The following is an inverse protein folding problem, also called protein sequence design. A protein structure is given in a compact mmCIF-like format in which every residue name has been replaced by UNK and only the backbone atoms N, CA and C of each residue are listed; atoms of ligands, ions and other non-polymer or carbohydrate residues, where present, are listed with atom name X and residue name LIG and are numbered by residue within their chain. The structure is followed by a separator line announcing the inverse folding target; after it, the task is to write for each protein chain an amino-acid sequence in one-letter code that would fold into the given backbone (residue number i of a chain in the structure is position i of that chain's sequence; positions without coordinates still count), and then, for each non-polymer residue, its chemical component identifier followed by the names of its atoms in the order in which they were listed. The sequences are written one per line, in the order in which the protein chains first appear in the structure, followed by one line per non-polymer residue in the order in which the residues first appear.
data_IF_575428089351
#
_entry.id   IF_575428089351
#
_cell.length_a   1.000
_cell.length_b   1.000
_cell.length_c   1.000
_cell.angle_alpha   90.00
_cell.angle_beta   90.00
_cell.angle_gamma   90.00
#
_symmetry.space_group_name_H-M   'P 1'
#
loop_
_entity.id
_entity.type
_entity.pdbx_description
1 polymer ?
#
# COMPACT_ATOMS: atom_id res chain seq x y z
N UNK A 1 5.21 27.83 34.52
CA UNK A 1 5.64 26.81 34.07
C UNK A 1 4.10 26.31 33.40
N UNK A 2 3.30 26.30 32.36
CA UNK A 2 1.86 26.05 32.19
C UNK A 2 2.22 24.51 32.59
N UNK A 3 1.17 23.98 33.39
CA UNK A 3 0.51 22.58 33.35
C UNK A 3 0.30 22.47 32.40
N UNK A 4 0.11 20.95 31.33
CA UNK A 4 0.03 20.30 30.83
C UNK A 4 -1.84 19.72 31.64
N UNK A 5 -2.86 20.28 30.97
CA UNK A 5 -4.26 19.89 31.71
C UNK A 5 -4.02 18.35 31.19
N UNK A 6 -5.00 17.52 32.48
CA UNK A 6 -5.14 16.22 32.46
C UNK A 6 -6.02 15.63 31.02
N UNK A 7 -6.81 17.35 30.47
CA UNK A 7 -7.53 17.01 29.21
C UNK A 7 -6.73 16.80 27.97
N UNK A 8 -5.61 17.82 27.54
CA UNK A 8 -4.98 17.72 26.67
C UNK A 8 -4.26 16.41 26.31
N UNK A 9 -4.65 15.65 25.26
CA UNK A 9 -3.54 14.67 24.67
C UNK A 9 -2.74 15.30 23.58
N UNK A 10 -2.03 15.83 23.48
CA UNK A 10 -1.23 16.87 22.83
C UNK A 10 0.33 15.62 22.62
N UNK A 11 0.67 14.78 22.32
CA UNK A 11 1.86 14.15 22.31
C UNK A 11 2.70 14.91 21.81
N UNK A 12 2.52 15.98 20.94
CA UNK A 12 3.51 16.89 20.57
C UNK A 12 4.44 17.84 21.88
N UNK A 13 3.34 18.60 22.78
CA UNK A 13 3.67 19.16 23.47
C UNK A 13 4.40 18.25 24.74
N UNK A 14 3.92 16.80 25.12
CA UNK A 14 4.72 15.89 25.68
C UNK A 14 6.08 15.96 25.04
N UNK A 15 6.12 15.69 23.82
CA UNK A 15 7.76 15.42 23.43
C UNK A 15 7.96 16.86 23.16
N UNK A 16 8.42 18.01 23.23
CA UNK A 16 8.79 19.01 23.65
C UNK A 16 9.51 18.87 25.43
N UNK A 17 8.49 19.00 26.14
CA UNK A 17 8.76 18.80 27.28
C UNK A 17 10.22 17.85 27.64
N UNK A 18 9.91 16.59 27.10
CA UNK A 18 10.46 15.46 27.16
C UNK A 18 12.29 15.97 26.54
N UNK A 19 11.98 16.74 25.43
CA UNK A 19 13.44 17.42 25.31
C UNK A 19 14.24 18.17 25.85
N UNK A 20 13.39 18.98 27.31
CA UNK A 20 13.95 19.84 28.07
C UNK A 20 14.42 19.38 29.32
N UNK A 21 13.89 18.01 29.28
CA UNK A 21 14.23 17.15 30.67
C UNK A 21 15.93 16.64 31.18
N UNK A 22 16.61 17.01 31.71
CA UNK A 22 17.90 16.31 31.87
C UNK A 22 18.17 14.84 32.95
N UNK A 23 17.25 14.52 33.31
CA UNK A 23 17.23 13.67 34.94
C UNK A 23 15.93 12.76 34.34
N UNK A 24 15.95 11.38 34.66
CA UNK A 24 15.50 10.79 35.15
C UNK A 24 14.00 10.18 35.55
N UNK A 25 14.44 11.52 36.85
CA UNK A 25 12.96 12.10 37.91
C UNK A 25 12.51 13.32 37.26
N UNK A 26 13.13 14.12 36.37
CA UNK A 26 12.12 14.84 35.72
C UNK A 26 11.10 14.31 34.65
N UNK A 27 11.93 13.39 33.64
CA UNK A 27 10.90 12.50 33.42
C UNK A 27 9.59 11.84 34.05
N UNK A 28 10.50 10.64 34.74
CA UNK A 28 8.92 10.58 35.78
C UNK A 28 8.02 11.62 36.34
N UNK A 29 8.35 13.06 36.56
CA UNK A 29 7.46 13.66 36.92
C UNK A 29 6.76 13.93 36.24
N UNK A 30 7.26 14.26 34.79
CA UNK A 30 7.01 15.07 33.84
C UNK A 30 5.50 13.91 32.80
N UNK A 31 5.49 12.53 32.81
CA UNK A 31 4.72 11.33 32.69
C UNK A 31 3.47 11.09 33.51
N UNK A 32 4.22 11.64 35.26
CA UNK A 32 3.18 11.72 36.60
C UNK A 32 1.81 12.32 36.14
N UNK A 33 2.48 13.48 35.27
CA UNK A 33 1.97 14.75 35.35
C UNK A 33 0.41 14.78 34.11
N UNK A 34 0.46 13.69 33.34
CA UNK A 34 0.05 13.45 32.64
C UNK A 34 -1.00 12.14 32.23
N UNK A 35 -2.08 11.98 31.71
CA UNK A 35 -2.94 10.98 32.07
C UNK A 35 -2.18 10.14 30.38
N UNK A 36 -0.84 9.30 31.02
CA UNK A 36 0.01 8.93 30.12
C UNK A 36 0.48 7.59 30.14
N UNK A 37 1.35 7.25 31.27
CA UNK A 37 1.30 5.60 32.15
C UNK A 37 0.48 5.29 32.91
N UNK A 38 -0.06 4.68 32.69
CA UNK A 38 -1.01 3.83 33.52
C UNK A 38 -0.60 3.25 34.97
N UNK A 39 -0.58 3.60 36.03
CA UNK A 39 0.27 3.02 36.76
C UNK A 39 -0.64 1.72 37.52
N UNK A 40 -1.76 1.71 37.11
CA UNK A 40 -2.71 0.22 37.11
C UNK A 40 -2.53 -0.52 36.24
N UNK A 41 -1.83 -0.33 34.96
CA UNK A 41 -1.78 -1.39 33.74
C UNK A 41 -2.92 -1.84 32.84
N UNK A 42 -4.17 -0.99 33.00
CA UNK A 42 -5.37 -1.07 31.95
C UNK A 42 -5.08 -1.46 30.65
N UNK A 43 -4.17 -1.45 30.53
CA UNK A 43 -3.38 -1.89 29.01
C UNK A 43 -1.95 -2.54 29.48
N UNK A 44 -2.04 -3.90 28.60
CA UNK A 44 -1.39 -5.06 28.54
C UNK A 44 -0.08 -4.37 28.01
N UNK A 45 1.01 -5.06 28.73
CA UNK A 45 2.66 -4.79 28.23
C UNK A 45 3.48 -5.91 28.31
N UNK A 46 3.60 -7.08 27.61
CA UNK A 46 4.37 -8.01 27.99
C UNK A 46 5.96 -7.88 27.65
N UNK A 47 7.24 -8.39 28.25
CA UNK A 47 8.05 -8.15 27.92
C UNK A 47 8.89 -9.69 27.90
N UNK A 48 9.59 -10.41 26.92
CA UNK A 48 10.41 -11.55 27.05
C UNK A 48 11.67 -10.53 27.01
N UNK A 49 12.45 -11.27 28.38
CA UNK A 49 13.99 -11.01 28.02
C UNK A 49 14.90 -11.88 27.18
N UNK A 50 16.06 -11.70 27.00
CA UNK A 50 16.98 -12.58 26.05
C UNK A 50 17.15 -14.00 27.00
N UNK A 51 16.55 -15.04 25.92
CA UNK A 51 17.24 -16.55 26.99
C UNK A 51 17.84 -17.10 26.04
N UNK A 52 18.75 -18.14 26.32
CA UNK A 52 18.80 -19.56 25.58
C UNK A 52 18.63 -19.60 24.38
N UNK A 53 17.60 -19.73 24.31
CA UNK A 53 16.45 -20.07 23.15
C UNK A 53 15.97 -19.24 22.19
N UNK A 54 16.16 -17.89 22.88
CA UNK A 54 15.18 -17.02 22.06
C UNK A 54 15.88 -15.43 22.29
N UNK A 55 17.34 -15.20 21.89
CA UNK A 55 18.65 -14.17 22.41
C UNK A 55 17.71 -12.63 22.22
N UNK A 56 16.19 -12.52 21.47
CA UNK A 56 15.96 -11.35 21.27
C UNK A 56 14.82 -10.67 22.76
N UNK A 57 15.28 -9.43 22.79
CA UNK A 57 14.22 -8.42 23.54
C UNK A 57 12.95 -9.09 22.84
N UNK A 58 11.76 -8.95 23.25
CA UNK A 58 10.33 -8.38 22.79
C UNK A 58 9.81 -7.89 23.53
N UNK A 59 8.73 -6.64 23.23
CA UNK A 59 7.61 -6.46 23.74
C UNK A 59 6.27 -6.13 22.99
N UNK A 60 5.34 -7.09 23.42
CA UNK A 60 4.04 -7.21 23.16
C UNK A 60 2.78 -6.83 24.05
N UNK A 61 1.85 -6.49 23.31
CA UNK A 61 0.44 -5.99 24.04
C UNK A 61 -0.16 -7.57 24.89
N UNK A 62 0.38 -8.56 24.05
CA UNK A 62 -0.12 -9.97 24.38
C UNK A 62 0.95 -11.06 23.85
N UNK A 63 0.40 -12.06 24.38
CA UNK A 63 1.59 -13.36 24.58
C UNK A 63 1.59 -14.07 23.05
N UNK A 64 3.04 -15.10 22.92
CA UNK A 64 3.26 -15.31 22.05
C UNK A 64 2.62 -16.91 21.78
N UNK A 65 1.38 -16.78 23.04
CA UNK A 65 0.35 -18.40 23.05
C UNK A 65 1.39 -19.18 24.05
N UNK A 66 2.04 -20.61 23.98
CA UNK A 66 2.03 -21.84 24.44
C UNK A 66 3.54 -22.16 23.89
N UNK A 67 4.30 -20.93 23.09
CA UNK A 67 5.62 -21.26 22.56
C UNK A 67 6.25 -21.18 23.52
N UNK A 68 7.08 -22.58 23.94
CA UNK A 68 8.17 -22.53 24.87
C UNK A 68 9.04 -21.80 24.38
N UNK A 69 9.52 -21.56 23.16
CA UNK A 69 10.47 -20.12 23.24
C UNK A 69 10.82 -19.45 23.70
N UNK A 70 9.59 -18.69 24.08
CA UNK A 70 8.98 -17.56 24.89
C UNK A 70 8.61 -17.83 26.14
N UNK A 71 9.69 -16.29 26.62
CA UNK A 71 9.05 -16.47 28.38
C UNK A 71 8.18 -15.46 28.38
N UNK A 72 6.68 -14.77 28.03
CA UNK A 72 6.83 -13.31 28.28
C UNK A 72 6.31 -13.25 29.80
N UNK A 73 6.37 -12.29 30.37
CA UNK A 73 6.07 -11.60 31.66
C UNK A 73 5.38 -10.31 31.51
N UNK A 74 4.40 -9.92 32.50
CA UNK A 74 3.44 -8.48 32.65
C UNK A 74 4.84 -7.55 32.72
N UNK A 75 4.95 -6.30 31.81
CA UNK A 75 6.17 -5.60 32.40
C UNK A 75 5.57 -4.41 33.74
N UNK A 76 6.18 -4.50 34.52
CA UNK A 76 5.72 -3.79 36.00
C UNK A 76 5.18 -2.30 35.46
N UNK A 77 4.30 -1.54 36.31
CA UNK A 77 3.78 -0.47 35.71
C UNK A 77 4.40 0.93 36.76
N UNK A 78 5.29 0.23 37.97
CA UNK A 78 6.15 0.29 39.08
C UNK A 78 7.10 1.89 38.64
N UNK A 79 7.52 1.50 37.40
CA UNK A 79 8.87 2.30 36.83
C UNK A 79 8.33 2.38 35.20
N UNK A 80 9.17 3.46 34.57
CA UNK A 80 9.47 3.52 33.36
C UNK A 80 10.54 2.93 33.05
N UNK A 81 10.86 1.78 31.99
CA UNK A 81 11.96 1.17 31.93
C UNK A 81 12.53 2.15 30.57
N UNK A 82 13.34 2.01 30.68
CA UNK A 82 14.90 2.25 29.52
C UNK A 82 15.66 1.44 29.36
N UNK A 83 15.96 1.20 27.67
CA UNK A 83 17.13 0.24 26.88
C UNK A 83 18.46 1.86 26.12
N UNK A 84 19.58 1.35 27.05
CA UNK A 84 20.49 2.20 26.75
C UNK A 84 21.15 1.21 25.57
N UNK A 85 20.73 2.06 24.36
CA UNK A 85 20.84 1.15 23.09
C UNK A 85 22.45 1.41 22.74
N UNK A 86 23.70 2.20 23.65
CA UNK A 86 24.99 2.46 23.54
C UNK A 86 25.47 0.92 23.47
N UNK A 87 24.70 -0.08 23.78
CA UNK A 87 25.36 -1.32 24.06
C UNK A 87 24.51 -2.34 23.63
N UNK A 88 23.87 -1.97 22.18
CA UNK A 88 23.37 -3.09 21.90
C UNK A 88 23.87 -2.64 20.05
N UNK A 89 24.55 -3.70 19.59
CA UNK A 89 25.23 -3.70 18.44
C UNK A 89 24.41 -4.52 17.34
N UNK A 90 23.32 -4.68 17.37
CA UNK A 90 22.38 -5.14 16.10
C UNK A 90 21.09 -5.12 16.47
N UNK A 91 20.69 -4.76 15.68
CA UNK A 91 19.28 -4.23 14.90
C UNK A 91 18.87 -5.24 13.97
N UNK A 92 17.58 -5.33 13.98
CA UNK A 92 16.98 -6.29 13.31
C UNK A 92 16.77 -5.21 11.51
N UNK A 93 17.94 -5.39 10.70
CA UNK A 93 17.93 -4.86 9.43
C UNK A 93 16.77 -5.69 8.41
N UNK A 94 16.38 -5.26 7.74
CA UNK A 94 15.81 -5.80 6.31
C UNK A 94 16.99 -6.28 5.75
N UNK A 95 16.79 -7.87 4.74
CA UNK A 95 17.43 -8.35 4.03
C UNK A 95 18.05 -7.56 3.05
N UNK A 96 19.49 -7.21 2.55
CA UNK A 96 20.13 -6.59 1.77
C UNK A 96 19.76 -7.22 0.58
N UNK A 97 19.82 -6.20 -0.49
CA UNK A 97 19.52 -6.64 -2.11
C UNK A 97 20.76 -7.30 -2.68
N UNK A 98 20.46 -8.39 -3.37
CA UNK A 98 21.73 -8.88 -3.66
C UNK A 98 22.49 -8.47 -4.51
N UNK A 99 23.51 -8.14 -4.11
CA UNK A 99 24.50 -7.25 -5.20
C UNK A 99 25.34 -8.42 -6.75
N UNK A 100 25.15 -9.74 -6.27
CA UNK A 100 25.99 -10.46 -7.51
C UNK A 100 25.17 -9.89 -8.85
N UNK A 101 26.29 -9.71 -9.51
CA UNK A 101 26.02 -9.75 -11.25
C UNK A 101 26.09 -10.47 -11.96
N UNK A 102 25.13 -10.68 -12.82
CA UNK A 102 25.45 -11.88 -13.79
C UNK A 102 26.87 -11.24 -14.50
N UNK A 103 28.12 -12.10 -15.05
CA UNK A 103 28.68 -11.88 -16.29
C UNK A 103 27.91 -11.16 -17.77
N UNK A 104 28.61 -10.11 -18.00
CA UNK A 104 27.73 -9.23 -19.26
C UNK A 104 27.14 -9.82 -20.68
N UNK A 105 27.70 -11.40 -20.43
CA UNK A 105 27.11 -12.41 -21.95
C UNK A 105 25.80 -13.27 -21.59
N UNK A 106 26.14 -13.09 -19.95
CA UNK A 106 25.09 -14.53 -19.66
C UNK A 106 23.86 -14.12 -19.29
N UNK A 107 23.03 -12.82 -19.42
CA UNK A 107 21.81 -12.75 -18.78
C UNK A 107 20.59 -12.98 -20.17
N UNK A 108 19.84 -14.34 -20.67
CA UNK A 108 19.27 -14.28 -21.80
C UNK A 108 18.01 -13.46 -21.12
N UNK A 109 17.78 -12.72 -22.46
CA UNK A 109 16.57 -11.53 -22.36
C UNK A 109 15.21 -12.29 -22.13
N UNK A 110 14.27 -12.31 -21.68
CA UNK A 110 12.88 -12.95 -21.55
C UNK A 110 12.16 -12.30 -22.60
N UNK A 111 11.72 -13.11 -23.79
CA UNK A 111 11.13 -12.84 -25.24
C UNK A 111 9.56 -12.50 -25.15
N UNK A 112 9.13 -13.56 -23.97
CA UNK A 112 7.60 -13.33 -23.89
C UNK A 112 7.10 -13.77 -22.70
N UNK A 113 5.90 -13.06 -22.02
CA UNK A 113 5.58 -13.59 -20.56
C UNK A 113 4.69 -15.14 -20.76
N UNK A 114 4.41 -15.20 -22.45
CA UNK A 114 3.72 -17.11 -22.53
C UNK A 114 4.74 -17.93 -22.29
N UNK A 115 5.50 -18.20 -22.12
CA UNK A 115 6.84 -19.10 -22.06
C UNK A 115 7.74 -18.71 -20.98
N UNK A 116 7.27 -19.17 -20.57
CA UNK A 116 8.36 -19.51 -18.71
C UNK A 116 9.92 -19.83 -19.41
N UNK A 117 10.95 -18.85 -18.93
CA UNK A 117 12.42 -19.24 -18.84
C UNK A 117 12.53 -20.30 -18.04
N UNK A 118 13.30 -21.06 -18.60
CA UNK A 118 13.50 -22.07 -17.59
C UNK A 118 14.45 -22.13 -15.93
N UNK A 119 15.26 -21.27 -16.44
CA UNK A 119 16.62 -20.59 -15.77
C UNK A 119 15.40 -19.67 -14.51
N UNK A 120 13.78 -19.16 -14.88
CA UNK A 120 13.48 -18.39 -13.95
C UNK A 120 12.39 -19.60 -13.29
N UNK A 121 11.85 -20.42 -13.69
CA UNK A 121 10.78 -21.12 -13.33
C UNK A 121 10.65 -21.65 -11.73
N UNK A 122 12.14 -21.77 -11.16
CA UNK A 122 12.15 -21.92 -9.52
C UNK A 122 11.54 -21.12 -8.63
N UNK A 123 12.74 -19.75 -9.02
CA UNK A 123 12.30 -18.38 -8.74
C UNK A 123 10.87 -17.71 -8.82
N UNK A 124 9.86 -18.27 -9.52
CA UNK A 124 8.53 -18.24 -9.63
C UNK A 124 8.02 -18.94 -8.90
N UNK A 125 8.15 -19.78 -8.87
CA UNK A 125 7.57 -20.82 -7.91
C UNK A 125 7.50 -20.92 -6.60
N UNK A 126 9.13 -20.81 -5.92
CA UNK A 126 9.39 -20.01 -4.93
C UNK A 126 8.31 -18.29 -4.53
N UNK A 127 8.55 -17.63 -5.43
CA UNK A 127 8.01 -16.64 -5.28
C UNK A 127 6.26 -17.06 -4.83
N UNK A 128 5.57 -17.36 -5.85
CA UNK A 128 3.74 -17.93 -5.72
C UNK A 128 4.22 -18.81 -3.97
N UNK A 129 5.02 -19.59 -3.81
CA UNK A 129 4.82 -20.34 -2.34
C UNK A 129 5.30 -19.15 -1.06
N UNK A 130 5.96 -18.38 -1.38
CA UNK A 130 6.37 -17.39 -0.42
C UNK A 130 5.36 -16.05 -0.05
N UNK A 131 4.89 -15.89 -1.01
CA UNK A 131 3.58 -15.03 -1.23
C UNK A 131 2.25 -15.87 -0.52
N UNK A 132 1.67 -16.93 -1.60
CA UNK A 132 0.95 -17.88 -1.10
C UNK A 132 0.87 -18.02 0.50
N UNK A 133 2.09 -18.27 1.25
CA UNK A 133 2.26 -18.35 2.80
C UNK A 133 1.92 -17.43 3.13
N UNK A 134 2.61 -16.05 2.49
CA UNK A 134 2.23 -14.78 3.80
C UNK A 134 0.82 -13.90 3.74
N UNK A 135 0.10 -14.09 2.07
CA UNK A 135 -1.16 -14.07 2.45
C UNK A 135 -2.12 -15.31 3.45
N UNK A 136 -1.78 -16.75 3.81
CA UNK A 136 -2.81 -17.38 4.46
C UNK A 136 -2.16 -16.95 5.79
N UNK A 137 -1.28 -16.36 6.41
CA UNK A 137 -1.02 -16.04 7.85
C UNK A 137 -1.82 -14.43 7.75
N UNK A 138 -1.71 -13.97 7.07
CA UNK A 138 -2.58 -12.78 7.03
C UNK A 138 -4.16 -12.47 6.94
N UNK A 139 -4.94 -13.75 6.90
CA UNK A 139 -6.07 -13.98 6.76
C UNK A 139 -6.63 -15.26 7.74
N UNK A 140 -6.27 -15.82 7.86
CA UNK A 140 -6.23 -17.00 8.93
C UNK A 140 -6.96 -16.82 10.24
N UNK A 141 -6.29 -16.04 10.90
CA UNK A 141 -6.85 -15.55 12.25
C UNK A 141 -7.39 -14.16 12.60
N UNK A 142 -7.97 -13.77 11.11
CA UNK A 142 -9.00 -12.47 10.86
C UNK A 142 -10.60 -12.98 11.84
N UNK A 143 -10.87 -12.66 12.81
CA UNK A 143 -12.37 -12.92 13.45
C UNK A 143 -13.56 -13.18 12.58
N UNK A 144 -14.32 -14.17 12.73
CA UNK A 144 -15.41 -14.79 11.83
C UNK A 144 -16.66 -14.10 12.46
N UNK A 145 -16.62 -12.62 12.49
CA UNK A 145 -17.84 -12.12 13.77
C UNK A 145 -18.76 -11.68 12.63
N UNK A 146 -18.50 -11.79 11.14
CA UNK A 146 -19.49 -10.96 9.93
C UNK A 146 -18.58 -11.40 8.83
N UNK A 147 -19.96 -11.90 7.92
CA UNK A 147 -19.11 -11.74 6.18
C UNK A 147 -18.67 -10.74 5.92
N UNK A 148 -17.42 -11.43 4.96
CA UNK A 148 -16.39 -9.79 4.42
C UNK A 148 -15.62 -9.72 5.38
N UNK A 149 -15.21 -10.21 6.31
CA UNK A 149 -14.52 -9.96 7.18
C UNK A 149 -12.37 -9.68 6.53
N UNK A 150 -12.29 -9.71 5.27
CA UNK A 150 -10.94 -9.04 4.81
C UNK A 150 -11.27 -8.37 3.34
N UNK A 151 -11.31 -7.40 3.32
CA UNK A 151 -11.05 -6.18 2.03
C UNK A 151 -9.55 -6.43 1.68
N UNK A 152 -9.52 -5.99 0.45
CA UNK A 152 -8.41 -5.99 -0.43
C UNK A 152 -8.44 -4.57 -1.01
N UNK A 153 -7.46 -3.76 -0.96
CA UNK A 153 -7.57 -2.42 -1.84
C UNK A 153 -7.01 -2.21 -3.04
N UNK A 154 -7.57 -2.40 -4.13
CA UNK A 154 -7.90 -2.96 -5.31
C UNK A 154 -7.95 -1.91 -6.59
N UNK A 155 -6.83 -1.86 -7.10
CA UNK A 155 -6.67 -0.74 -8.34
C UNK A 155 -7.36 -1.73 -9.65
N UNK A 156 -7.02 -3.15 -9.45
CA UNK A 156 -7.10 -4.21 -11.05
C UNK A 156 -5.41 -4.10 -11.42
N UNK A 157 -4.17 -3.14 -10.91
CA UNK A 157 -3.06 -3.78 -11.06
C UNK A 157 -2.46 -5.06 -10.85
N UNK A 158 -1.47 -5.51 -11.23
CA UNK A 158 -0.81 -6.79 -11.15
C UNK A 158 -0.71 -7.46 -9.30
N UNK A 159 -0.45 -6.17 -8.81
CA UNK A 159 0.15 -6.59 -7.41
C UNK A 159 -1.19 -6.78 -6.59
N UNK A 160 -1.99 -5.61 -6.41
CA UNK A 160 -3.31 -6.01 -5.77
C UNK A 160 -4.44 -7.46 -6.03
N UNK A 161 -4.39 -7.78 -7.65
CA UNK A 161 -4.95 -8.89 -7.76
C UNK A 161 -4.16 -9.98 -7.73
N UNK A 162 -2.91 -10.56 -7.81
CA UNK A 162 -2.45 -11.74 -7.12
C UNK A 162 -2.80 -11.87 -5.80
N UNK A 163 -2.25 -10.64 -4.72
CA UNK A 163 -3.02 -10.90 -3.35
C UNK A 163 -4.14 -11.70 -3.39
N UNK A 164 -5.56 -10.92 -4.30
CA UNK A 164 -6.80 -11.31 -3.78
C UNK A 164 -6.69 -12.43 -4.82
N UNK A 165 -6.04 -13.23 -5.36
CA UNK A 165 -6.27 -14.43 -6.02
C UNK A 165 -5.87 -15.41 -4.86
N UNK A 166 -4.30 -15.06 -4.70
CA UNK A 166 -4.24 -15.81 -3.06
C UNK A 166 -4.74 -16.16 -2.15
N UNK A 167 -5.65 -14.45 -1.71
CA UNK A 167 -6.21 -14.64 -0.56
C UNK A 167 -7.79 -15.34 -0.71
N UNK A 168 -8.03 -15.80 -1.77
CA UNK A 168 -9.17 -16.70 -2.25
C UNK A 168 -8.99 -18.19 -1.96
N UNK A 169 -7.83 -18.54 -1.92
CA UNK A 169 -7.23 -19.56 -1.47
C UNK A 169 -7.65 -19.84 0.08
N UNK A 170 -7.31 -18.99 0.72
CA UNK A 170 -7.55 -19.27 2.19
C UNK A 170 -8.48 -18.70 2.89
N UNK A 171 -9.41 -18.14 2.50
CA UNK A 171 -10.73 -17.84 2.90
C UNK A 171 -11.96 -18.91 2.58
N UNK A 172 -12.69 -18.83 3.16
CA UNK A 172 -13.74 -19.98 3.67
C UNK A 172 -14.53 -19.66 2.39
N UNK A 173 -15.24 -20.73 1.19
CA UNK A 173 -16.05 -20.24 -0.17
C UNK A 173 -17.31 -19.56 0.66
N UNK A 174 -17.83 -19.38 1.46
CA UNK A 174 -19.35 -18.74 2.06
C UNK A 174 -19.10 -17.36 2.38
N UNK A 175 -17.40 -16.79 2.16
CA UNK A 175 -17.40 -15.55 2.50
C UNK A 175 -17.30 -14.56 1.34
N UNK A 176 -17.54 -13.58 1.38
CA UNK A 176 -17.02 -12.42 0.06
C UNK A 176 -16.05 -11.96 0.06
N UNK A 177 -15.10 -11.41 -0.63
CA UNK A 177 -14.06 -10.83 -0.39
C UNK A 177 -14.15 -9.24 -1.21
N UNK A 178 -13.64 -8.24 -0.39
CA UNK A 178 -14.27 -7.25 -0.71
C UNK A 178 -13.14 -6.01 -1.22
N UNK A 179 -13.04 -5.69 -2.57
CA UNK A 179 -12.45 -5.45 -3.67
C UNK A 179 -12.55 -3.72 -3.70
N UNK A 180 -11.99 -3.00 -2.95
CA UNK A 180 -12.05 -1.58 -2.58
C UNK A 180 -11.39 -0.96 -3.70
N UNK A 181 -12.27 -0.52 -4.76
CA UNK A 181 -11.78 0.71 -5.74
C UNK A 181 -11.87 1.87 -5.17
N UNK A 182 -11.32 3.00 -5.58
CA UNK A 182 -11.25 4.40 -5.00
C UNK A 182 -11.18 5.37 -6.81
N UNK A 183 -12.00 6.31 -6.51
CA UNK A 183 -12.16 6.85 -8.31
C UNK A 183 -12.35 8.34 -7.48
N UNK A 184 -11.46 9.30 -8.16
CA UNK A 184 -11.81 11.14 -7.80
C UNK A 184 -12.45 11.67 -8.60
N UNK A 185 -13.80 12.49 -8.81
CA UNK A 185 -13.78 13.51 -9.85
C UNK A 185 -12.97 14.55 -9.82
N UNK A 186 -12.29 14.71 -10.88
CA UNK A 186 -11.17 15.64 -11.31
C UNK A 186 -11.81 16.91 -12.66
N UNK A 187 -12.37 17.96 -11.75
CA UNK A 187 -12.79 18.89 -12.70
C UNK A 187 -11.69 19.23 -13.46
N UNK A 188 -10.67 19.13 -13.90
CA UNK A 188 -9.47 19.77 -15.08
C UNK A 188 -9.56 18.67 -15.88
N UNK A 189 -10.24 17.33 -15.89
CA UNK A 189 -10.09 16.27 -16.62
C UNK A 189 -11.46 16.51 -17.54
N UNK A 190 -12.49 16.95 -16.28
CA UNK A 190 -13.91 17.22 -17.26
C UNK A 190 -14.09 18.66 -17.89
N UNK A 191 -13.16 19.50 -17.30
CA UNK A 191 -12.98 20.58 -18.43
C UNK A 191 -12.30 20.74 -19.71
N UNK A 192 -11.66 19.46 -19.74
CA UNK A 192 -10.49 19.66 -20.87
C UNK A 192 -11.48 18.43 -22.02
N UNK A 193 -12.12 17.69 -21.08
CA UNK A 193 -13.09 16.65 -22.28
C UNK A 193 -14.07 17.26 -22.71
N UNK A 194 -14.74 18.59 -21.88
CA UNK A 194 -15.71 19.39 -22.76
C UNK A 194 -14.90 20.46 -23.40
N UNK A 195 -13.58 21.26 -23.33
CA UNK A 195 -13.31 22.08 -24.35
C UNK A 195 -12.87 21.44 -25.52
N UNK A 196 -12.13 20.15 -25.22
CA UNK A 196 -11.17 19.86 -26.32
C UNK A 196 -9.57 20.20 -25.79
N UNK A 197 -8.71 19.05 -26.56
CA UNK A 197 -7.30 19.26 -26.14
C UNK A 197 -7.18 20.76 -27.21
N UNK A 198 -6.17 21.33 -26.90
CA UNK A 198 -6.01 23.07 -27.17
C UNK A 198 -5.09 22.81 -28.08
N UNK A 199 -4.10 21.46 -27.73
CA UNK A 199 -2.79 21.19 -28.85
C UNK A 199 -2.78 20.66 -30.49
N UNK A 200 -4.25 20.98 -30.91
CA UNK A 200 -4.23 20.05 -32.30
C UNK A 200 -5.37 20.18 -33.42
N UNK A 201 -6.25 21.52 -33.84
CA UNK A 201 -7.10 21.50 -34.08
C UNK A 201 -6.89 22.64 -34.81
N UNK A 202 -6.56 23.08 -35.94
CA UNK A 202 -6.45 23.86 -37.43
C UNK A 202 -7.45 24.82 -37.38
N UNK A 203 -7.24 26.07 -37.25
CA UNK A 203 -8.30 27.38 -37.18
C UNK A 203 -9.35 27.36 -38.07
N UNK A 204 -10.07 26.44 -38.69
CA UNK A 204 -10.54 25.92 -40.10
C UNK A 204 -12.05 25.67 -39.18
N UNK A 205 -11.78 24.55 -38.11
CA UNK A 205 -12.75 23.93 -37.40
C UNK A 205 -13.51 24.50 -36.72
N UNK A 206 -12.97 25.82 -36.32
CA UNK A 206 -13.88 26.29 -34.79
C UNK A 206 -15.09 27.10 -35.17
N UNK A 207 -15.08 27.26 -36.22
CA UNK A 207 -16.76 28.45 -36.39
C UNK A 207 -18.10 27.85 -36.94
N UNK A 208 -17.69 26.06 -37.33
CA UNK A 208 -19.08 25.38 -37.66
C UNK A 208 -19.36 25.03 -36.11
N UNK A 209 -18.57 24.93 -34.75
CA UNK A 209 -18.87 24.16 -33.45
C UNK A 209 -19.71 25.39 -32.57
N UNK A 210 -19.45 26.57 -33.04
CA UNK A 210 -20.21 27.48 -32.21
C UNK A 210 -21.58 27.82 -32.16
N UNK A 211 -22.54 27.23 -32.88
CA UNK A 211 -24.19 27.05 -33.65
C UNK A 211 -24.37 26.20 -32.70
N UNK A 212 -24.10 25.03 -32.23
CA UNK A 212 -24.53 24.08 -31.45
C UNK A 212 -23.90 23.85 -29.99
N UNK A 213 -24.04 25.14 -29.14
CA UNK A 213 -23.49 25.02 -27.98
C UNK A 213 -24.92 25.29 -26.98
N UNK A 214 -25.76 26.10 -26.91
CA UNK A 214 -26.65 26.65 -26.80
C UNK A 214 -27.79 25.89 -26.20
N UNK A 215 -27.67 24.65 -26.53
CA UNK A 215 -28.77 23.34 -26.31
C UNK A 215 -28.47 22.50 -25.08
N UNK A 216 -27.15 22.26 -24.59
CA UNK A 216 -26.70 21.33 -23.93
C UNK A 216 -26.25 21.55 -22.30
N UNK A 217 -26.51 22.72 -21.80
CA UNK A 217 -26.92 23.21 -20.24
C UNK A 217 -27.40 21.85 -19.20
N UNK A 218 -27.78 20.74 -19.63
CA UNK A 218 -28.75 19.71 -18.84
C UNK A 218 -27.50 18.68 -18.63
N UNK A 219 -26.91 18.18 -17.71
CA UNK A 219 -26.19 17.28 -16.76
C UNK A 219 -25.34 16.62 -17.58
N UNK A 220 -23.91 17.62 -17.26
CA UNK A 220 -22.20 16.80 -17.78
C UNK A 220 -22.15 15.95 -16.29
N UNK A 221 -22.85 14.19 -17.12
CA UNK A 221 -22.01 13.53 -16.33
C UNK A 221 -20.65 12.98 -15.59
N UNK A 222 -20.89 13.27 -14.35
CA UNK A 222 -19.20 12.92 -13.79
C UNK A 222 -19.02 11.36 -14.09
N UNK A 223 -17.60 11.17 -15.10
CA UNK A 223 -17.16 10.16 -14.76
C UNK A 223 -16.09 8.94 -14.30
N UNK A 224 -16.69 8.61 -13.79
CA UNK A 224 -16.05 8.07 -12.47
C UNK A 224 -14.97 6.55 -13.42
N UNK A 225 -15.60 6.63 -14.36
CA UNK A 225 -14.05 5.51 -15.29
C UNK A 225 -12.80 6.18 -15.44
N UNK A 226 -12.41 6.25 -14.11
CA UNK A 226 -10.53 6.84 -14.16
C UNK A 226 -10.18 5.20 -14.75
N UNK A 227 -8.53 5.37 -14.66
CA UNK A 227 -8.10 4.25 -15.69
C UNK A 227 -7.94 2.75 -14.35
N UNK A 228 -7.91 3.32 -12.81
CA UNK A 228 -7.82 2.28 -11.96
C UNK A 228 -9.36 1.92 -12.42
N UNK A 229 -10.14 2.22 -12.11
CA UNK A 229 -11.48 1.79 -12.23
C UNK A 229 -11.72 1.15 -13.10
N UNK A 230 -11.11 1.43 -14.19
CA UNK A 230 -11.43 0.54 -15.92
C UNK A 230 -10.35 -0.58 -15.68
N UNK A 231 -9.29 -0.68 -15.03
CA UNK A 231 -8.78 -2.01 -14.65
C UNK A 231 -9.32 -3.06 -13.57
N UNK A 232 -9.62 -1.81 -12.37
CA UNK A 232 -10.65 -2.97 -11.25
C UNK A 232 -10.98 -3.89 -12.14
N UNK A 233 -12.60 -3.00 -12.88
CA UNK A 233 -13.28 -4.04 -13.23
C UNK A 233 -13.29 -4.80 -14.61
N UNK A 234 -11.84 -4.98 -14.90
CA UNK A 234 -11.20 -6.04 -16.10
C UNK A 234 -11.12 -7.21 -15.48
N UNK A 235 -10.16 -6.43 -14.18
CA UNK A 235 -9.48 -7.64 -13.01
C UNK A 235 -10.54 -8.69 -12.31
N UNK A 236 -11.85 -7.65 -11.56
CA UNK A 236 -13.29 -8.59 -11.23
C UNK A 236 -13.42 -9.66 -11.86
N UNK A 237 -13.85 -9.47 -13.30
CA UNK A 237 -13.86 -10.86 -14.65
C UNK A 237 -13.09 -11.75 -14.57
N UNK A 238 -11.56 -11.52 -14.37
CA UNK A 238 -10.91 -12.14 -14.89
C UNK A 238 -10.96 -13.33 -13.64
N UNK A 239 -11.21 -12.44 -12.46
CA UNK A 239 -11.02 -13.23 -11.09
C UNK A 239 -12.43 -14.40 -10.82
N UNK A 240 -13.33 -13.51 -11.63
CA UNK A 240 -14.69 -14.54 -11.93
C UNK A 240 -15.10 -15.58 -12.45
N UNK A 241 -14.29 -15.74 -13.44
CA UNK A 241 -13.78 -16.72 -14.58
C UNK A 241 -13.15 -17.36 -14.03
N UNK A 242 -12.13 -17.46 -13.06
CA UNK A 242 -11.18 -17.53 -12.66
C UNK A 242 -11.65 -18.67 -11.04
N UNK A 243 -12.31 -18.03 -10.42
CA UNK A 243 -12.73 -18.54 -9.11
C UNK A 243 -14.36 -18.51 -9.51
N UNK A 244 -15.09 -18.73 -10.00
CA UNK A 244 -16.43 -18.53 -10.16
C UNK A 244 -17.36 -19.11 -8.67
N UNK A 245 -16.94 -19.85 -8.15
CA UNK A 245 -17.42 -19.86 -6.65
C UNK A 245 -17.83 -18.65 -5.34
N UNK A 246 -16.51 -17.85 -5.37
CA UNK A 246 -16.17 -16.66 -4.72
C UNK A 246 -17.33 -15.54 -5.08
N UNK A 247 -17.84 -15.56 -3.97
CA UNK A 247 -18.24 -14.08 -4.14
C UNK A 247 -17.21 -12.62 -4.35
N UNK A 248 -17.18 -12.07 -5.40
CA UNK A 248 -16.13 -10.89 -5.71
C UNK A 248 -17.15 -9.49 -5.35
N UNK A 249 -17.48 -8.67 -4.16
CA UNK A 249 -17.77 -7.50 -4.06
C UNK A 249 -16.99 -6.84 -4.60
N UNK A 250 -16.83 -5.89 -5.91
CA UNK A 250 -16.65 -4.73 -6.04
C UNK A 250 -17.07 -3.78 -5.63
N UNK A 251 -16.25 -3.22 -4.79
CA UNK A 251 -16.77 -1.81 -3.92
C UNK A 251 -16.32 -0.23 -4.84
N UNK A 252 -17.47 0.07 -5.43
CA UNK A 252 -17.08 1.21 -6.30
C UNK A 252 -17.51 2.73 -5.34
N UNK A 253 -15.66 2.91 -5.02
CA UNK A 253 -15.79 4.20 -4.09
C UNK A 253 -15.43 5.56 -5.14
N UNK A 254 -16.61 6.25 -5.21
CA UNK A 254 -16.84 6.96 -6.45
C UNK A 254 -16.52 8.38 -4.83
N UNK A 255 -15.29 9.73 -5.31
CA UNK A 255 -15.15 10.53 -4.27
C UNK A 255 -15.36 12.07 -5.11
N UNK A 256 -16.60 12.95 -5.06
CA UNK A 256 -17.13 13.94 -5.31
C UNK A 256 -15.55 14.90 -5.06
N UNK A 257 -15.45 15.69 -5.82
CA UNK A 257 -14.38 16.69 -5.79
C UNK A 257 -14.55 17.58 -4.58
N UNK A 258 -15.66 17.89 -3.73
CA UNK A 258 -15.90 18.88 -3.15
C UNK A 258 -16.12 17.92 -1.58
N UNK A 259 -15.95 16.58 -1.81
CA UNK A 259 -16.25 16.27 -0.74
C UNK A 259 -14.12 15.37 -0.33
N UNK A 260 -13.76 15.34 -1.77
CA UNK A 260 -11.90 15.24 -1.14
C UNK A 260 -11.82 16.50 -0.58
N UNK A 261 -12.15 17.68 -0.82
CA UNK A 261 -11.74 19.36 -0.07
C UNK A 261 -11.66 19.32 1.03
N UNK A 262 -12.93 18.95 1.14
CA UNK A 262 -13.58 18.80 2.76
C UNK A 262 -13.05 17.97 3.80
N UNK A 263 -12.28 16.86 3.07
CA UNK A 263 -11.45 15.60 4.19
C UNK A 263 -10.11 16.52 4.02
N UNK A 264 -9.64 17.36 3.52
CA UNK A 264 -7.93 17.27 2.96
C UNK A 264 -7.22 17.83 4.13
N UNK A 265 -7.86 18.66 5.37
CA UNK A 265 -7.12 19.57 6.34
C UNK A 265 -7.00 17.87 7.45
N UNK A 266 -7.93 17.51 7.02
CA UNK A 266 -8.20 15.80 8.32
C UNK A 266 -6.90 14.90 7.54
N UNK A 267 -6.73 15.30 6.82
CA UNK A 267 -5.96 13.73 5.76
C UNK A 267 -4.28 14.42 5.60
N UNK A 268 -4.36 15.70 5.83
CA UNK A 268 -2.86 16.58 6.09
C UNK A 268 -2.92 16.42 7.31
N UNK A 269 -3.24 16.07 8.58
CA UNK A 269 -2.90 15.94 9.59
C UNK A 269 -2.20 14.61 10.00
N UNK A 270 -2.88 13.71 9.41
CA UNK A 270 -3.11 12.30 9.49
C UNK A 270 -1.91 11.80 8.49
N UNK A 271 -1.31 12.45 8.17
CA UNK A 271 0.06 11.84 7.10
C UNK A 271 1.10 12.72 7.81
N UNK A 272 1.28 13.29 8.27
CA UNK A 272 2.33 13.71 8.97
C UNK A 272 3.17 13.21 9.44
N UNK A 273 4.60 12.84 9.62
CA UNK A 273 4.81 14.18 8.81
C UNK A 273 5.15 14.04 7.48
N UNK A 274 4.85 13.37 6.75
CA UNK A 274 5.01 13.32 5.07
C UNK A 274 4.28 14.61 5.00
N UNK A 275 4.79 16.03 3.97
CA UNK A 275 4.39 16.79 3.58
C UNK A 275 4.33 17.47 2.14
N UNK A 276 4.24 16.32 1.36
CA UNK A 276 4.69 16.90 -0.19
C UNK A 276 3.22 16.79 -0.82
N UNK A 277 3.00 17.35 -1.78
CA UNK A 277 1.90 17.13 -2.91
C UNK A 277 1.70 15.69 -3.06
N UNK A 278 2.44 14.68 -3.42
CA UNK A 278 2.27 13.05 -3.45
C UNK A 278 1.97 12.57 -2.40
N UNK A 279 2.35 13.10 -1.15
CA UNK A 279 1.85 12.39 0.16
C UNK A 279 0.48 12.56 0.25
N UNK A 280 -0.09 13.68 -0.22
CA UNK A 280 -0.86 14.16 0.44
C UNK A 280 -2.26 13.37 -1.17
N UNK A 281 -1.38 13.04 -2.17
CA UNK A 281 -2.35 12.42 -3.12
C UNK A 281 -2.71 11.04 -3.01
N UNK A 282 -1.35 10.03 -2.04
CA UNK A 282 -1.92 8.97 -1.91
C UNK A 282 -2.34 9.07 -0.82
N UNK A 283 -2.33 9.45 0.37
CA UNK A 283 -3.27 9.52 1.33
C UNK A 283 -4.60 10.10 1.25
N UNK A 284 -5.18 10.47 0.54
CA UNK A 284 -6.20 10.78 0.06
C UNK A 284 -6.81 9.91 -0.78
N UNK A 285 -6.44 8.86 -1.57
CA UNK A 285 -6.53 7.87 -2.11
C UNK A 285 -6.71 6.76 -0.81
N UNK A 286 -5.68 6.48 0.02
CA UNK A 286 -6.28 5.34 0.86
C UNK A 286 -7.30 5.69 1.44
N UNK A 287 -7.18 7.24 2.25
CA UNK A 287 -8.51 7.63 3.11
C UNK A 287 -9.74 7.33 2.46
N UNK A 288 -9.88 7.57 1.62
CA UNK A 288 -11.55 7.19 1.37
C UNK A 288 -11.93 5.48 0.91
N UNK A 289 -10.33 4.98 0.06
CA UNK A 289 -10.73 3.66 0.24
C UNK A 289 -11.23 2.74 1.55
N UNK A 290 -10.16 2.91 2.07
CA UNK A 290 -10.33 2.75 3.55
C UNK A 290 -11.69 2.74 4.32
N UNK A 291 -12.13 3.97 3.81
CA UNK A 291 -13.40 4.41 4.50
C UNK A 291 -14.71 2.99 3.81
N UNK A 292 -14.39 2.84 2.87
CA UNK A 292 -15.06 1.18 2.26
C UNK A 292 -16.40 1.36 1.78
N UNK A 293 -16.73 3.05 1.89
CA UNK A 293 -18.66 3.43 1.66
C UNK A 293 -18.27 3.51 0.29
N UNK A 294 -19.15 2.89 -0.54
CA UNK A 294 -19.49 3.15 -2.31
C UNK A 294 -20.49 2.56 -2.38
N UNK A 295 -20.19 1.97 -3.62
CA UNK A 295 -21.31 0.92 -4.46
C UNK A 295 -21.07 -0.53 -4.91
N UNK A 296 -21.87 -1.47 -5.01
CA UNK A 296 -21.43 -2.76 -5.93
C UNK A 296 -22.81 -3.12 -7.26
N UNK A 297 -22.40 -3.97 -7.49
CA UNK A 297 -23.16 -4.10 -9.28
C UNK A 297 -22.82 -5.72 -9.20
N UNK A 298 -24.45 -6.33 -9.72
CA UNK A 298 -24.71 -7.61 -9.78
C UNK A 298 -23.86 -8.07 -10.50
N UNK A 299 -23.72 -7.31 -11.89
CA UNK A 299 -23.02 -7.56 -12.76
C UNK A 299 -23.05 -6.50 -13.70
N UNK A 300 -21.87 -6.73 -14.70
CA UNK A 300 -21.93 -5.67 -15.88
C UNK A 300 -22.76 -4.95 -16.54
N UNK A 301 -23.22 -3.87 -16.12
CA UNK A 301 -24.19 -3.09 -16.55
C UNK A 301 -25.50 -3.27 -15.58
N UNK A 302 -25.59 -3.67 -14.57
CA UNK A 302 -26.41 -3.74 -13.17
C UNK A 302 -26.72 -2.78 -12.40
N UNK A 303 -28.04 -1.83 -12.30
CA UNK A 303 -27.59 -0.41 -11.59
C UNK A 303 -27.05 -0.81 -10.45
N UNK A 304 -26.02 0.30 -10.05
CA UNK A 304 -25.35 -0.09 -8.72
C UNK A 304 -26.42 0.44 -6.99
N UNK A 305 -26.03 -0.74 -6.36
CA UNK A 305 -26.34 -0.38 -4.85
C UNK A 305 -25.79 0.22 -4.13
N UNK A 306 -25.96 1.08 -3.31
CA UNK A 306 -24.92 0.91 -2.33
C UNK A 306 -24.55 0.52 -1.39
N UNK A 307 -23.08 0.12 -1.38
CA UNK A 307 -22.49 -1.08 -0.27
C UNK A 307 -21.78 -0.27 1.35
N UNK A 308 -21.77 -0.58 2.21
CA UNK A 308 -20.36 0.14 2.90
C UNK A 308 -20.00 -1.94 3.64
N UNK A 309 -18.57 -1.92 3.25
CA UNK A 309 -17.61 -2.95 3.86
C UNK A 309 -16.95 -2.92 5.16
N UNK A 310 -18.00 -3.66 5.39
CA UNK A 310 -17.36 -4.33 7.01
C UNK A 310 -15.98 -4.90 7.56
N UNK A 311 -15.50 -4.76 6.57
CA UNK A 311 -14.09 -5.31 6.48
C UNK A 311 -13.07 -4.12 7.35
N UNK A 312 -12.51 -5.44 8.66
CA UNK A 312 -11.69 -4.67 9.51
C UNK A 312 -10.22 -4.51 8.74
N UNK A 313 -9.87 -5.89 8.32
CA UNK A 313 -8.67 -5.89 7.73
C UNK A 313 -8.55 -5.96 6.39
N UNK A 314 -7.45 -4.89 5.82
CA UNK A 314 -7.49 -4.60 4.61
C UNK A 314 -6.08 -5.15 3.84
N UNK A 315 -5.94 -6.13 3.03
CA UNK A 315 -4.93 -6.45 2.30
C UNK A 315 -4.30 -5.18 1.25
N UNK A 316 -2.66 -5.03 0.60
CA UNK A 316 -2.25 -4.05 0.41
C UNK A 316 -1.12 -4.24 -0.47
N UNK A 317 -1.01 -4.35 -1.53
CA UNK A 317 0.23 -4.69 -2.64
C UNK A 317 1.13 -3.61 -2.61
N UNK A 318 1.48 -2.77 -1.71
CA UNK A 318 2.92 -2.25 -1.06
C UNK A 318 3.75 -3.11 -0.53
N UNK A 319 4.87 -2.65 -1.32
CA UNK A 319 6.15 -3.51 -1.26
C UNK A 319 7.07 -4.28 -2.39
N UNK A 320 5.47 -4.76 -3.49
CA UNK A 320 6.13 -4.95 -4.64
C UNK A 320 6.72 -4.28 -5.44
N UNK A 321 6.38 -2.83 -5.79
CA UNK A 321 7.36 -2.25 -6.36
C UNK A 321 9.14 -1.71 -6.29
N UNK A 322 8.88 -2.21 -4.82
CA UNK A 322 10.07 -1.81 -3.81
C UNK A 322 10.98 -3.10 -4.44
N UNK A 323 10.46 -4.31 -4.37
CA UNK A 323 11.17 -5.53 -3.81
C UNK A 323 11.74 -6.08 -5.61
N UNK A 324 10.51 -5.69 -6.33
CA UNK A 324 10.67 -6.26 -7.86
C UNK A 324 10.71 -5.49 -9.06
N UNK A 325 11.07 -3.82 -8.24
CA UNK A 325 11.46 -2.92 -9.37
C UNK A 325 10.42 -2.46 -10.43
N UNK A 326 9.26 -2.16 -9.87
CA UNK A 326 8.42 -2.05 -10.65
C UNK A 326 8.43 -0.11 -11.02
N UNK A 327 8.92 0.92 -10.07
CA UNK A 327 8.89 2.41 -10.64
C UNK A 327 9.77 2.88 -11.73
N UNK A 328 9.25 3.23 -12.78
CA UNK A 328 10.35 3.92 -13.79
C UNK A 328 11.83 4.28 -13.85
N UNK A 329 11.92 4.69 -12.62
CA UNK A 329 13.00 5.24 -12.07
C UNK A 329 14.39 4.14 -11.75
N UNK A 330 13.83 2.83 -11.71
CA UNK A 330 15.05 1.77 -12.22
C UNK A 330 15.51 1.40 -13.53
N UNK A 331 14.34 1.77 -14.50
CA UNK A 331 14.58 1.91 -15.78
C UNK A 331 15.59 2.94 -16.00
N UNK A 332 14.98 4.17 -15.34
CA UNK A 332 16.47 5.61 -15.66
C UNK A 332 17.72 5.02 -14.85
N UNK A 333 17.54 4.50 -13.70
CA UNK A 333 19.25 3.95 -13.06
C UNK A 333 19.90 3.05 -14.01
N UNK A 334 18.99 2.01 -14.52
CA UNK A 334 19.81 1.02 -15.08
C UNK A 334 20.50 1.75 -16.45
N UNK A 335 19.96 3.14 -17.09
CA UNK A 335 20.27 3.78 -18.46
C UNK A 335 21.48 4.83 -17.74
N UNK A 336 21.58 5.22 -16.30
CA UNK A 336 22.49 5.71 -15.59
C UNK A 336 23.90 5.12 -15.81
N UNK A 337 23.42 3.70 -14.50
CA UNK A 337 24.99 3.25 -14.14
C UNK A 337 24.57 1.52 -14.17
N UNK A 338 23.96 1.09 -15.39
CA UNK A 338 23.38 -0.37 -15.18
C UNK A 338 23.19 -1.22 -14.23
N UNK A 339 23.11 -2.32 -13.89
CA UNK A 339 22.89 -3.02 -13.01
C UNK A 339 22.55 -2.92 -11.24
N UNK A 340 24.39 -2.16 -11.36
CA UNK A 340 24.62 -1.39 -9.92
C UNK A 340 23.85 -1.02 -9.38
N UNK A 341 23.42 0.46 -10.62
CA UNK A 341 22.89 1.70 -9.94
C UNK A 341 21.00 0.74 -9.77
N UNK A 342 20.77 0.01 -10.53
CA UNK A 342 19.60 -0.12 -10.00
C UNK A 342 19.30 -1.42 -8.30
N UNK A 343 20.27 -2.11 -8.33
CA UNK A 343 20.79 -2.71 -7.20
C UNK A 343 20.82 -1.56 -5.69
N UNK A 344 21.91 -0.65 -6.21
CA UNK A 344 21.53 0.45 -5.52
C UNK A 344 19.99 1.21 -5.27
N UNK A 345 19.34 1.40 -5.72
CA UNK A 345 18.21 2.32 -6.24
C UNK A 345 16.97 0.96 -5.51
N UNK A 346 17.36 0.05 -5.66
CA UNK A 346 15.91 -1.09 -4.95
C UNK A 346 16.48 -0.76 -3.46
N UNK A 347 17.71 -1.16 -3.08
CA UNK A 347 18.16 -0.75 -1.58
C UNK A 347 17.80 0.37 -0.94
N UNK A 348 18.05 1.44 -1.55
CA UNK A 348 17.16 2.73 -1.45
C UNK A 348 15.73 2.65 -0.88
N UNK A 349 14.90 1.99 -1.98
CA UNK A 349 13.49 1.81 -1.93
C UNK A 349 12.96 1.10 -0.75
N UNK A 350 13.99 -0.06 -0.12
CA UNK A 350 13.99 -1.13 1.34
C UNK A 350 14.28 0.18 2.25
N UNK A 351 15.26 0.45 2.43
CA UNK A 351 16.00 1.01 3.70
C UNK A 351 14.36 2.32 3.64
N UNK A 352 13.81 3.06 2.66
CA UNK A 352 12.97 3.91 2.80
C UNK A 352 11.28 3.87 3.34
N UNK A 353 10.66 2.54 2.68
CA UNK A 353 9.39 2.16 2.67
C UNK A 353 8.90 2.59 4.29
N UNK A 354 9.80 2.22 5.71
CA UNK A 354 9.31 2.71 7.23
C UNK A 354 8.66 4.08 7.05
N UNK A 355 9.48 4.93 6.39
CA UNK A 355 9.51 6.61 6.49
C UNK A 355 8.57 7.03 5.31
N UNK A 356 8.73 6.51 3.80
CA UNK A 356 8.25 7.01 2.58
C UNK A 356 6.87 6.65 2.38
N UNK A 357 6.28 5.03 3.16
CA UNK A 357 5.20 4.99 2.52
C UNK A 357 4.34 4.42 4.47
N UNK A 358 4.61 3.30 4.31
CA UNK A 358 4.29 2.58 5.79
C UNK A 358 3.31 4.17 6.60
N UNK A 359 4.57 4.47 7.31
CA UNK A 359 4.07 5.77 8.56
C UNK A 359 2.64 6.19 7.96
N UNK A 360 3.06 7.09 6.88
CA UNK A 360 1.80 7.66 6.08
C UNK A 360 0.59 6.77 5.85
N UNK A 361 0.62 5.73 4.88
CA UNK A 361 -0.62 4.65 4.73
C UNK A 361 -0.67 4.09 6.43
N UNK A 362 -0.29 4.49 7.17
CA UNK A 362 -1.30 3.10 8.39
C UNK A 362 -2.08 4.11 8.79
N UNK A 363 -1.26 5.74 9.14
CA UNK A 363 -2.30 6.57 10.38
C UNK A 363 -3.06 6.75 9.11
N UNK A 364 -3.43 6.72 7.98
CA UNK A 364 -4.41 7.09 7.18
C UNK A 364 -5.80 6.23 7.04
N UNK A 365 -5.17 5.05 6.81
CA UNK A 365 -6.11 3.78 7.33
C UNK A 365 -6.60 3.43 8.22
N UNK A 366 -5.92 3.48 9.56
CA UNK A 366 -6.23 3.34 10.84
C UNK A 366 -7.19 4.27 11.36
N UNK A 367 -6.96 5.67 10.68
CA UNK A 367 -7.90 6.33 11.47
C UNK A 367 -9.93 6.03 11.13
N UNK A 368 -10.23 5.60 10.02
CA UNK A 368 -11.38 4.25 9.80
C UNK A 368 -11.20 3.20 10.71
N UNK A 369 -10.58 3.13 11.78
CA UNK A 369 -10.50 1.40 12.47
C UNK A 369 -10.09 0.29 11.82
N UNK A 370 -9.15 0.37 10.89
CA UNK A 370 -9.12 -0.99 10.26
C UNK A 370 -7.47 -0.87 10.05
N UNK A 371 -7.10 -2.15 10.00
CA UNK A 371 -5.95 -2.51 10.13
C UNK A 371 -5.35 -3.01 8.35
N UNK A 372 -4.16 -2.30 7.98
CA UNK A 372 -3.56 -2.69 6.93
C UNK A 372 -2.54 -4.04 6.97
N UNK A 373 -2.77 -5.10 6.23
CA UNK A 373 -1.83 -6.11 6.10
C UNK A 373 -1.07 -5.86 4.82
N UNK A 374 -0.05 -6.02 4.97
CA UNK A 374 1.18 -6.31 3.47
C UNK A 374 1.71 -7.65 3.29
N UNK A 375 0.94 -8.11 2.39
CA UNK A 375 1.89 -9.45 2.19
C UNK A 375 2.91 -9.58 1.44
N UNK A 376 3.62 -8.92 0.57
CA UNK A 376 4.73 -8.38 -0.11
C UNK A 376 5.87 -7.65 0.65
N UNK A 377 5.31 -7.47 2.00
CA UNK A 377 6.45 -7.16 3.33
C UNK A 377 6.83 -7.69 4.26
N UNK A 378 6.24 -8.95 4.20
CA UNK A 378 6.50 -10.60 4.72
C UNK A 378 7.61 -10.47 4.87
N UNK A 379 8.51 -10.43 6.19
CA UNK A 379 9.77 -10.63 6.47
C UNK A 379 10.70 -11.47 5.41
N UNK A 380 10.18 -13.26 5.69
CA UNK A 380 9.87 -14.23 4.24
C UNK A 380 10.06 -14.09 3.06
N UNK A 381 9.55 -13.11 2.32
CA UNK A 381 9.24 -12.30 0.75
C UNK A 381 9.65 -11.87 1.01
N UNK A 382 10.36 -10.60 1.77
CA UNK A 382 11.61 -9.98 1.80
C UNK A 382 13.07 -10.60 1.34
N UNK A 383 13.10 -11.19 2.60
CA UNK A 383 14.10 -12.02 2.29
C UNK A 383 14.45 -12.86 1.42
N UNK A 384 13.56 -13.76 0.66
CA UNK A 384 13.61 -14.32 -0.74
C UNK A 384 14.02 -13.55 -1.41
N UNK A 385 13.07 -12.26 -1.96
CA UNK A 385 13.10 -11.38 -3.51
C UNK A 385 14.39 -10.21 -2.60
N UNK A 386 15.28 -10.25 -1.61
CA UNK A 386 16.36 -9.46 -1.59
C UNK A 386 17.32 -9.97 -2.00
N UNK A 387 17.10 -11.72 -1.97
CA UNK A 387 18.38 -12.44 -2.13
C UNK A 387 18.58 -12.96 -3.65
N UNK A 388 17.03 -12.95 -4.25
CA UNK A 388 17.16 -12.96 -5.78
C UNK A 388 18.39 -12.50 -6.59
N UNK A 389 19.00 -12.20 -7.81
CA UNK A 389 19.67 -11.82 -8.48
C UNK A 389 18.93 -10.74 -8.98
N UNK A 390 19.23 -9.46 -9.19
CA UNK A 390 18.37 -8.51 -9.76
C UNK A 390 17.55 -8.42 -10.92
N UNK A 391 18.41 -9.59 -12.01
CA UNK A 391 17.92 -9.90 -13.06
C UNK A 391 16.69 -10.85 -13.05
N UNK A 392 16.70 -11.40 -12.14
CA UNK A 392 15.35 -12.25 -12.47
C UNK A 392 14.18 -11.56 -11.49
N UNK A 393 14.44 -10.68 -11.24
CA UNK A 393 13.21 -9.55 -10.16
C UNK A 393 12.43 -8.64 -11.68
N UNK A 394 13.85 -8.18 -12.26
CA UNK A 394 13.08 -7.20 -13.30
C UNK A 394 14.50 -7.07 -14.36
N UNK A 395 13.68 -6.85 -15.68
CA UNK A 395 14.69 -6.40 -16.80
C UNK A 395 13.99 -5.46 -17.18
N UNK A 396 15.31 -4.37 -16.90
CA UNK A 396 15.20 -2.46 -17.77
C UNK A 396 15.21 -2.71 -19.07
N UNK A 397 15.96 -3.76 -20.02
CA UNK A 397 16.19 -3.77 -21.34
C UNK A 397 15.02 -4.07 -22.14
N UNK A 398 13.78 -4.42 -21.52
CA UNK A 398 13.21 -4.93 -21.88
C UNK A 398 11.64 -3.89 -22.21
N UNK A 399 10.47 -3.93 -23.01
CA UNK A 399 9.93 -2.90 -23.01
C UNK A 399 8.88 -2.80 -21.43
N UNK A 400 7.97 -1.54 -21.72
CA UNK A 400 7.30 -0.99 -20.15
C UNK A 400 6.03 -1.85 -20.23
N UNK A 401 5.76 -2.83 -18.95
CA UNK A 401 4.56 -3.75 -19.08
C UNK A 401 5.39 -5.06 -19.21
N UNK A 402 6.57 -5.19 -19.87
CA UNK A 402 7.01 -6.83 -19.56
C UNK A 402 8.22 -6.99 -18.45
N UNK A 403 9.19 -6.01 -18.83
CA UNK A 403 10.65 -6.32 -18.12
C UNK A 403 10.36 -5.34 -16.44
N UNK A 404 9.46 -4.46 -15.89
CA UNK A 404 8.94 -4.08 -14.82
C UNK A 404 8.64 -5.51 -14.04
N UNK A 405 8.67 -5.87 -12.62
CA UNK A 405 7.99 -6.31 -12.08
C UNK A 405 8.17 -7.93 -12.84
N UNK A 406 8.70 -8.18 -13.89
CA UNK A 406 9.02 -9.34 -14.55
C UNK A 406 8.76 -10.92 -13.83
N UNK A 407 9.43 -10.65 -12.57
CA UNK A 407 9.19 -11.86 -11.61
C UNK A 407 7.55 -12.43 -11.69
N UNK A 408 6.98 -11.49 -11.04
CA UNK A 408 5.54 -11.20 -10.56
C UNK A 408 4.50 -11.33 -11.78
N UNK A 409 5.22 -10.77 -12.75
CA UNK A 409 4.26 -10.76 -14.25
C UNK A 409 4.29 -12.22 -14.46
N UNK A 410 5.42 -13.17 -14.54
CA UNK A 410 5.26 -14.57 -14.91
C UNK A 410 4.70 -15.15 -13.83
N UNK A 411 4.71 -15.08 -12.13
CA UNK A 411 3.74 -15.73 -11.71
C UNK A 411 2.68 -15.51 -11.58
N UNK A 412 1.99 -14.31 -12.34
CA UNK A 412 0.55 -14.01 -12.23
C UNK A 412 0.20 -14.85 -13.17
N UNK A 413 1.20 -14.71 -14.64
CA UNK A 413 0.70 -15.81 -15.98
C UNK A 413 0.75 -17.11 -15.55
N UNK A 414 1.46 -18.02 -14.30
CA UNK A 414 1.60 -19.17 -14.39
C UNK A 414 0.36 -19.32 -13.26
N UNK A 415 -0.08 -18.44 -12.60
CA UNK A 415 -1.82 -18.39 -11.59
C UNK A 415 -2.77 -18.28 -12.79
N UNK A 416 -2.66 -18.14 -13.61
CA UNK A 416 -3.28 -18.21 -14.95
C UNK A 416 -4.11 -16.75 -14.53
N UNK A 417 -3.57 -15.33 -14.75
CA UNK A 417 -3.81 -13.96 -14.11
C UNK A 417 -3.62 -13.52 -15.19
N UNK A 418 -4.12 -13.88 -16.43
CA UNK A 418 -3.42 -13.67 -18.02
C UNK A 418 -3.58 -12.29 -18.20
N UNK A 419 -4.48 -11.41 -18.04
CA UNK A 419 -4.81 -9.92 -18.44
C UNK A 419 -3.70 -9.06 -17.22
N UNK A 420 -4.04 -9.32 -15.93
CA UNK A 420 -3.06 -8.78 -15.07
C UNK A 420 -1.59 -9.01 -15.28
N UNK A 421 -0.71 -10.08 -15.78
CA UNK A 421 0.42 -10.31 -15.96
C UNK A 421 0.85 -9.22 -17.33
N UNK A 422 -0.06 -9.10 -18.03
CA UNK A 422 0.37 -8.20 -19.01
C UNK A 422 -0.05 -6.43 -19.07
N UNK A 423 -0.38 -5.99 -17.86
CA UNK A 423 -1.00 -4.60 -17.45
C UNK A 423 0.13 -3.92 -17.26
N UNK A 424 0.43 -3.15 -18.03
CA UNK A 424 1.25 -2.10 -17.63
C UNK A 424 1.18 -1.15 -16.34
N UNK A 425 1.92 -0.96 -15.78
CA UNK A 425 2.49 -0.41 -14.19
C UNK A 425 1.75 1.50 -14.19
N UNK A 426 0.08 1.42 -13.44
CA UNK A 426 -0.04 3.27 -12.86
C UNK A 426 0.16 3.15 -11.54
N UNK A 427 1.13 4.51 -11.29
CA UNK A 427 1.14 5.00 -9.89
C UNK A 427 -0.58 5.07 -9.31
N UNK A 428 -0.93 4.58 -8.03
CA UNK A 428 -2.35 4.87 -7.98
C UNK A 428 -2.79 6.38 -7.61
N UNK A 429 -2.34 7.31 -7.48
CA UNK A 429 -2.54 8.29 -7.37
C UNK A 429 -2.74 9.43 -8.56
N UNK A 430 -2.04 8.73 -9.78
CA UNK A 430 -2.83 8.94 -11.45
C UNK A 430 -3.71 8.00 -11.93
N UNK A 431 -3.81 6.61 -10.85
CA UNK A 431 -4.82 5.46 -11.47
C UNK A 431 -5.94 6.21 -11.19
N UNK A 432 -6.35 6.74 -10.19
CA UNK A 432 -7.70 7.16 -9.17
C UNK A 432 -7.89 8.47 -9.64
N UNK A 433 -7.11 9.24 -10.26
CA UNK A 433 -7.23 10.79 -10.07
C UNK A 433 -7.26 11.84 -9.06
N UNK A 434 -6.72 11.24 -7.69
CA UNK A 434 -6.50 11.99 -6.67
C UNK A 434 -5.35 12.75 -7.05
N UNK A 435 -4.47 12.46 -8.08
CA UNK A 435 -3.13 13.72 -7.87
C UNK A 435 -3.91 14.53 -8.81
N UNK A 436 -3.20 16.25 -9.14
CA UNK A 436 -3.60 16.96 -9.79
C UNK A 436 -4.77 17.75 -10.00
N UNK A 437 -5.74 17.70 -8.67
CA UNK A 437 -7.07 18.43 -9.46
C UNK A 437 -6.61 19.75 -9.12
N UNK A 438 -5.86 20.60 -8.39
CA UNK A 438 -6.09 21.86 -8.36
C UNK A 438 -5.18 22.53 -9.01
N UNK A 439 -4.02 21.59 -9.40
CA UNK A 439 -3.17 22.00 -10.42
C UNK A 439 -1.87 21.24 -10.95
N UNK A 440 -0.95 21.82 -11.66
CA UNK A 440 0.22 20.84 -11.80
C UNK A 440 1.32 21.10 -11.28
N UNK A 441 0.99 20.89 -9.87
CA UNK A 441 2.36 20.99 -9.29
C UNK A 441 3.18 19.35 -9.16
N UNK A 442 4.59 19.84 -8.73
CA UNK A 442 5.83 18.91 -8.73
C UNK A 442 5.18 18.03 -7.77
N UNK A 443 5.29 16.80 -7.55
CA UNK A 443 5.00 15.36 -6.53
C UNK A 443 5.82 16.02 -5.40
N UNK A 444 6.93 16.55 -5.49
CA UNK A 444 7.90 16.44 -4.37
C UNK A 444 8.13 18.14 -4.14
N UNK A 445 7.10 18.75 -4.24
CA UNK A 445 6.61 20.34 -3.67
C UNK A 445 5.75 20.07 -2.19
N UNK A 446 6.32 20.70 -1.44
CA UNK A 446 6.04 20.82 0.20
C UNK A 446 4.35 21.02 -0.26
N UNK A 447 3.56 21.10 0.98
CA UNK A 447 2.29 21.63 0.97
C UNK A 447 2.82 22.79 1.93
N UNK A 448 1.64 23.72 1.52
CA UNK A 448 1.81 25.25 2.17
C UNK A 448 1.58 25.49 3.55
#
# INVERSE_FOLDING_TARGET
MSVISPQENDGVRLFEKLRTVETMEEIRDLFGAIEGPDPLGRRSLLIHKPTQACTYLLLASVSAGLDARYEFEELCTDHIYCLDFSQVPSYAEPSKVNTLLPPPEDVPLVQSLNQMPDHLVKAVDDLIYHLDKSVMLRVRDVPHQSPGRVAVLFSGGIDSTVITFLAHKHIPLDEPIDLLNVAFENPRKIKLQAEGNPGGISNKKKKARAKATESQEQALHTSYNVPDRISGLQEVEELRRLCPERVWNFVEINVPYEESQGARQTVESLMLPGRTVMDLSLALALYFASRSVGQVRSSPGAEPEPYTSTARVLLNGLGSDELLGGYGRHRSAYKTGGWQSVIEELQLEIDRIPTRNLGRDDRVISSHGKETRHPFLSLTVLDFLARLPVHHKMDPRLEVGLGDKMLLRLAAWKLGLIEASQRKKRAMQFGSHSARMDGERKGDTLLE
#
